data_IF_293724989868
#
_entry.id   IF_293724989868
#
_cell.length_a   1.000
_cell.length_b   1.000
_cell.length_c   1.000
_cell.angle_alpha   90.00
_cell.angle_beta   90.00
_cell.angle_gamma   90.00
#
_symmetry.space_group_name_H-M   'P 1'
#
loop_
_entity.id
_entity.type
_entity.pdbx_description
1 polymer ?
#
# COMPACT_ATOMS: atom_id res chain seq x y z
N UNK A 1 -21.98 -33.70 25.63
CA UNK A 1 -23.18 -35.40 25.58
C UNK A 1 -22.60 -35.91 24.44
N UNK A 2 -21.22 -36.15 23.99
CA UNK A 2 -20.70 -36.94 22.23
C UNK A 2 -19.80 -38.00 23.21
N UNK A 3 -19.21 -37.62 24.07
CA UNK A 3 -18.09 -38.44 24.60
C UNK A 3 -18.41 -39.80 25.54
N UNK A 4 -20.11 -39.96 25.83
CA UNK A 4 -20.10 -41.00 26.72
C UNK A 4 -20.52 -42.18 25.63
N UNK A 5 -20.75 -42.03 24.64
CA UNK A 5 -21.61 -43.31 23.67
C UNK A 5 -20.31 -43.78 23.55
N UNK A 6 -19.04 -43.75 22.95
CA UNK A 6 -17.87 -44.46 22.16
C UNK A 6 -17.71 -45.13 22.84
N UNK A 7 -16.91 -45.07 24.23
CA UNK A 7 -16.56 -46.24 25.17
C UNK A 7 -17.28 -47.37 25.89
N UNK A 8 -18.26 -47.54 25.51
CA UNK A 8 -19.13 -48.20 25.34
C UNK A 8 -19.41 -49.93 24.70
N UNK A 9 -18.90 -49.34 23.64
CA UNK A 9 -18.72 -49.84 22.38
C UNK A 9 -17.35 -51.40 22.75
N UNK A 10 -16.25 -50.37 23.56
CA UNK A 10 -15.03 -50.95 23.46
C UNK A 10 -15.17 -52.50 24.44
N UNK A 11 -15.80 -52.46 25.30
CA UNK A 11 -15.82 -53.33 26.69
C UNK A 11 -16.75 -54.70 26.36
N UNK A 12 -17.35 -55.05 25.78
CA UNK A 12 -18.13 -56.13 26.11
C UNK A 12 -17.28 -57.40 24.79
N UNK A 13 -17.20 -58.42 25.30
CA UNK A 13 -17.83 -59.15 26.15
C UNK A 13 -16.66 -60.35 26.54
N UNK A 14 -15.71 -59.99 26.43
CA UNK A 14 -14.43 -60.37 27.19
C UNK A 14 -14.13 -61.26 29.00
N UNK A 15 -15.24 -59.88 29.52
CA UNK A 15 -15.44 -60.70 31.00
C UNK A 15 -16.07 -62.10 31.59
N UNK A 16 -16.64 -63.14 30.66
CA UNK A 16 -17.29 -64.17 31.24
C UNK A 16 -16.41 -65.29 31.50
N UNK A 17 -16.53 -65.28 31.89
CA UNK A 17 -15.25 -66.80 32.45
C UNK A 17 -15.92 -67.91 32.50
N UNK A 18 -15.05 -68.78 31.38
CA UNK A 18 -15.08 -69.88 31.31
C UNK A 18 -13.47 -70.72 30.96
N UNK A 19 -13.90 -71.55 31.86
CA UNK A 19 -12.51 -72.55 31.88
C UNK A 19 -11.72 -73.49 31.32
N UNK A 20 -11.62 -73.19 30.48
CA UNK A 20 -11.10 -74.25 29.66
C UNK A 20 -10.05 -73.81 28.18
N UNK A 21 -8.77 -74.08 27.66
CA UNK A 21 -8.01 -73.94 26.56
C UNK A 21 -7.06 -72.63 26.51
N UNK A 22 -5.89 -73.16 26.74
CA UNK A 22 -5.09 -71.72 26.20
C UNK A 22 -4.69 -71.60 25.18
N UNK A 23 -5.87 -71.67 24.23
CA UNK A 23 -5.09 -70.96 23.16
C UNK A 23 -6.24 -69.86 22.69
N UNK A 24 -7.00 -69.70 23.33
CA UNK A 24 -8.30 -68.17 23.24
C UNK A 24 -7.97 -66.98 23.48
N UNK A 25 -6.59 -66.88 24.26
CA UNK A 25 -6.51 -65.27 24.91
C UNK A 25 -5.22 -64.79 24.02
N UNK A 26 -4.70 -65.50 22.52
CA UNK A 26 -3.92 -65.01 21.76
C UNK A 26 -4.67 -64.16 20.95
N UNK A 27 -5.66 -64.65 20.39
CA UNK A 27 -6.58 -64.31 19.27
C UNK A 27 -7.57 -62.90 19.91
N UNK A 28 -7.87 -62.84 20.78
CA UNK A 28 -8.22 -61.27 22.01
C UNK A 28 -7.41 -60.37 21.61
N UNK A 29 -6.16 -61.00 21.95
CA UNK A 29 -5.11 -59.31 22.55
C UNK A 29 -4.71 -59.33 20.81
N UNK A 30 -4.64 -59.63 19.57
CA UNK A 30 -3.89 -59.17 18.43
C UNK A 30 -5.00 -58.51 17.95
N UNK A 31 -6.57 -59.28 18.13
CA UNK A 31 -7.27 -58.49 17.77
C UNK A 31 -7.37 -56.95 18.09
N UNK A 32 -7.70 -56.80 19.48
CA UNK A 32 -7.70 -55.39 20.27
C UNK A 32 -6.20 -54.39 19.66
N UNK A 33 -4.88 -54.84 19.51
CA UNK A 33 -3.69 -53.75 19.43
C UNK A 33 -3.78 -53.67 18.32
N UNK A 34 -4.91 -54.54 17.21
CA UNK A 34 -4.81 -54.19 15.71
C UNK A 34 -6.25 -53.10 15.35
N UNK A 35 -6.67 -53.37 16.13
CA UNK A 35 -7.96 -52.03 16.45
C UNK A 35 -7.46 -50.50 17.26
N UNK A 36 -6.61 -50.79 17.97
CA UNK A 36 -5.90 -49.68 18.17
C UNK A 36 -4.82 -48.63 17.49
N UNK A 37 -3.88 -49.48 16.92
CA UNK A 37 -3.10 -49.06 15.53
C UNK A 37 -4.17 -48.99 14.32
N UNK A 38 -4.83 -49.13 13.81
CA UNK A 38 -6.41 -48.50 13.31
C UNK A 38 -6.71 -47.78 13.73
N UNK A 39 -7.09 -47.57 15.09
CA UNK A 39 -7.78 -45.95 15.53
C UNK A 39 -6.37 -44.80 15.52
N UNK A 40 -5.40 -45.38 16.10
CA UNK A 40 -4.16 -44.03 16.14
C UNK A 40 -3.97 -43.71 14.75
N UNK A 41 -3.57 -44.64 14.13
CA UNK A 41 -3.33 -44.28 12.29
C UNK A 41 -4.62 -43.28 12.13
N UNK A 42 -5.81 -43.38 12.42
CA UNK A 42 -7.04 -42.82 11.60
C UNK A 42 -7.25 -41.59 12.30
N UNK A 43 -7.10 -41.44 13.40
CA UNK A 43 -6.51 -40.24 13.96
C UNK A 43 -5.83 -39.03 13.89
N UNK A 44 -4.30 -40.23 13.57
CA UNK A 44 -3.27 -39.94 12.75
C UNK A 44 -3.65 -38.45 11.48
N UNK A 45 -4.00 -39.74 10.88
CA UNK A 45 -4.42 -39.33 9.60
C UNK A 45 -5.94 -37.89 9.56
N UNK A 46 -6.39 -37.57 10.32
CA UNK A 46 -7.31 -37.33 10.40
C UNK A 46 -6.94 -35.84 10.87
N UNK A 47 -5.95 -35.90 12.15
CA UNK A 47 -5.08 -34.49 12.34
C UNK A 47 -4.33 -34.28 11.11
N UNK A 48 -3.99 -34.64 10.77
CA UNK A 48 -3.04 -34.45 9.21
C UNK A 48 -3.98 -33.59 8.68
N UNK A 49 -5.13 -34.12 8.13
CA UNK A 49 -6.03 -33.75 7.20
C UNK A 49 -6.44 -32.36 7.48
N UNK A 50 -6.69 -32.11 9.10
CA UNK A 50 -7.14 -30.71 9.40
C UNK A 50 -5.97 -30.38 9.21
N UNK A 51 -4.70 -30.30 10.35
CA UNK A 51 -3.56 -29.12 9.78
C UNK A 51 -3.40 -28.80 8.43
N UNK A 52 -3.66 -29.09 7.47
CA UNK A 52 -3.07 -29.45 5.74
C UNK A 52 -4.23 -28.18 5.72
N UNK A 53 -5.62 -28.53 6.00
CA UNK A 53 -6.72 -27.72 5.47
C UNK A 53 -6.86 -26.67 6.49
N UNK A 54 -6.03 -26.56 7.78
CA UNK A 54 -5.54 -24.55 8.36
C UNK A 54 -4.47 -24.37 7.78
N UNK A 55 -3.90 -24.74 6.92
CA UNK A 55 -2.92 -24.09 6.39
C UNK A 55 -3.55 -23.63 4.74
N UNK A 56 -4.18 -24.26 4.46
CA UNK A 56 -4.62 -24.02 2.85
C UNK A 56 -5.88 -22.64 3.16
N UNK A 57 -6.05 -22.61 4.37
CA UNK A 57 -7.36 -21.39 4.71
C UNK A 57 -6.37 -19.79 4.66
N UNK A 58 -6.63 -19.13 3.55
CA UNK A 58 -6.18 -17.73 3.67
C UNK A 58 -5.99 -17.45 5.01
N UNK A 59 -4.87 -16.38 5.41
CA UNK A 59 -4.99 -15.44 6.24
C UNK A 59 -6.08 -14.45 6.43
N UNK A 60 -6.56 -13.74 6.99
CA UNK A 60 -7.71 -12.96 7.32
C UNK A 60 -7.52 -11.52 7.67
N UNK A 61 -6.37 -11.34 7.92
CA UNK A 61 -4.92 -10.07 7.86
C UNK A 61 -4.11 -9.91 7.29
N UNK A 62 -4.27 -8.76 6.84
CA UNK A 62 -3.22 -8.08 5.64
C UNK A 62 -2.34 -6.65 6.17
N UNK A 63 -0.86 -6.52 6.18
CA UNK A 63 -0.58 -5.14 6.35
C UNK A 63 -0.06 -4.70 5.29
N UNK A 64 -0.82 -3.25 5.01
CA UNK A 64 -0.75 -2.48 4.22
C UNK A 64 0.22 -1.14 4.63
N UNK A 65 0.91 -0.81 4.18
CA UNK A 65 1.77 0.22 3.96
C UNK A 65 1.26 1.47 3.30
N UNK A 66 0.90 2.31 4.35
CA UNK A 66 0.34 3.89 3.12
C UNK A 66 1.15 4.73 3.06
N UNK A 67 0.74 5.78 3.84
CA UNK A 67 1.50 7.06 3.97
C UNK A 67 1.53 7.68 5.14
N UNK A 68 1.88 9.34 4.94
CA UNK A 68 1.58 9.76 5.75
C UNK A 68 -0.09 10.27 6.41
N UNK A 69 -0.32 9.97 7.90
CA UNK A 69 -1.71 10.60 8.17
C UNK A 69 -2.24 11.53 7.42
N UNK A 70 -3.66 11.02 6.95
CA UNK A 70 -4.59 12.00 6.06
C UNK A 70 -4.14 12.47 4.65
N UNK A 71 -2.67 11.53 4.22
CA UNK A 71 -2.11 11.88 2.87
C UNK A 71 -3.41 10.54 1.87
N UNK A 72 -2.71 10.58 0.60
CA UNK A 72 -3.39 10.37 -0.47
C UNK A 72 -3.44 8.64 -0.64
N UNK A 73 -2.34 8.22 0.57
CA UNK A 73 -2.20 7.02 -0.01
C UNK A 73 -3.26 6.04 0.99
N UNK A 74 -2.94 6.98 2.60
CA UNK A 74 -3.95 6.62 3.70
C UNK A 74 -5.33 6.77 3.59
N UNK A 75 -5.68 7.40 2.90
CA UNK A 75 -7.14 7.62 2.60
C UNK A 75 -7.59 6.54 1.39
N UNK A 76 -6.58 5.89 0.80
CA UNK A 76 -6.85 4.70 -0.09
C UNK A 76 -6.78 3.44 0.96
N UNK A 77 -5.83 3.57 1.24
CA UNK A 77 -5.71 2.38 2.36
C UNK A 77 -7.36 2.41 3.35
N UNK A 78 -7.79 3.39 3.63
CA UNK A 78 -8.73 3.34 4.67
C UNK A 78 -10.14 2.84 3.84
N UNK A 79 -10.45 3.42 2.06
CA UNK A 79 -11.47 2.54 1.73
C UNK A 79 -11.09 1.10 1.47
N UNK A 80 -9.62 0.65 0.79
CA UNK A 80 -9.25 -0.53 0.98
C UNK A 80 -9.85 -1.39 2.18
N UNK A 81 -9.60 -1.04 3.38
CA UNK A 81 -10.01 -1.54 4.69
C UNK A 81 -12.02 -1.89 4.80
N UNK A 82 -12.43 -0.46 4.63
CA UNK A 82 -13.85 -0.65 4.47
C UNK A 82 -14.37 -1.50 3.50
N UNK A 83 -13.62 -1.80 2.53
CA UNK A 83 -14.24 -2.85 1.15
C UNK A 83 -13.80 -4.49 2.09
N UNK A 84 -12.48 -4.52 2.33
CA UNK A 84 -12.04 -5.95 2.38
C UNK A 84 -12.64 -6.41 4.01
N UNK A 85 -13.08 -5.39 4.85
CA UNK A 85 -13.96 -5.80 6.07
C UNK A 85 -15.05 -6.07 5.87
N UNK A 86 -15.95 -6.30 4.65
CA UNK A 86 -17.11 -6.88 4.24
C UNK A 86 -17.05 -8.09 4.04
N UNK A 87 -15.58 -8.63 3.13
CA UNK A 87 -15.09 -9.76 3.16
C UNK A 87 -14.59 -10.79 3.91
N UNK A 88 -14.54 -9.84 5.38
CA UNK A 88 -14.16 -10.60 7.06
C UNK A 88 -12.32 -10.54 7.04
N UNK A 89 -12.15 -9.88 6.36
CA UNK A 89 -10.51 -9.28 5.81
C UNK A 89 -9.94 -7.64 6.79
N UNK A 90 -9.16 -8.19 7.97
CA UNK A 90 -8.55 -6.65 8.66
C UNK A 90 -7.61 -6.46 7.61
N UNK A 91 -7.55 -4.96 7.32
CA UNK A 91 -6.57 -4.30 6.77
C UNK A 91 -5.47 -3.35 7.84
N UNK A 92 -4.75 -3.50 8.50
CA UNK A 92 -3.76 -3.39 9.63
C UNK A 92 -3.00 -1.90 8.75
N UNK A 93 -3.36 -1.12 8.54
CA UNK A 93 -2.90 0.54 7.48
C UNK A 93 -1.19 0.54 8.78
N UNK A 94 -0.03 0.49 7.93
CA UNK A 94 1.04 1.15 8.64
C UNK A 94 1.34 1.98 7.74
N UNK A 95 1.72 3.47 8.92
CA UNK A 95 2.07 4.71 8.60
C UNK A 95 3.08 5.06 8.04
N UNK A 96 3.81 5.27 6.92
CA UNK A 96 5.02 5.75 6.30
C UNK A 96 5.02 7.40 6.12
N UNK A 97 6.55 7.96 5.84
CA UNK A 97 6.71 8.91 5.23
C UNK A 97 6.46 8.87 3.84
N UNK A 98 6.01 7.82 3.03
CA UNK A 98 5.72 7.26 1.85
C UNK A 98 6.48 6.46 1.02
N UNK A 99 6.49 6.16 -0.25
CA UNK A 99 7.08 5.07 -0.96
C UNK A 99 8.42 4.50 -0.74
N UNK A 100 9.43 5.37 -0.81
CA UNK A 100 10.51 5.26 -0.18
C UNK A 100 10.40 4.03 1.28
N UNK A 101 9.90 4.82 2.35
CA UNK A 101 9.67 3.94 3.37
C UNK A 101 9.01 2.55 3.37
N UNK A 102 8.00 2.68 2.06
CA UNK A 102 6.99 1.90 1.98
C UNK A 102 7.89 0.42 0.89
N UNK A 103 8.26 0.98 -0.01
CA UNK A 103 9.57 0.10 -0.26
C UNK A 103 10.93 -0.84 0.92
N UNK A 104 10.72 -0.11 1.89
CA UNK A 104 11.85 -0.28 2.39
C UNK A 104 11.24 -1.46 3.47
N UNK A 105 9.31 -1.40 3.67
CA UNK A 105 9.21 -2.36 4.86
C UNK A 105 8.63 -3.71 3.56
N UNK A 106 8.31 -3.28 2.62
CA UNK A 106 8.57 -4.79 1.50
C UNK A 106 9.39 -5.37 1.43
N UNK A 107 10.65 -4.58 1.35
CA UNK A 107 12.07 -5.39 1.00
C UNK A 107 12.65 -6.45 1.87
N UNK A 108 12.16 -6.13 3.33
CA UNK A 108 12.08 -6.41 4.87
C UNK A 108 11.22 -7.20 5.07
N UNK A 109 10.09 -7.80 4.15
CA UNK A 109 9.07 -8.45 4.73
C UNK A 109 8.19 -8.64 6.04
N UNK A 110 8.24 -6.84 6.38
CA UNK A 110 7.49 -6.43 7.27
C UNK A 110 5.93 -6.12 6.68
N UNK A 111 5.58 -6.04 6.05
CA UNK A 111 4.30 -5.90 5.23
C UNK A 111 3.74 -6.71 4.47
N UNK A 112 2.55 -6.86 4.20
CA UNK A 112 1.80 -7.88 2.69
C UNK A 112 1.51 -6.98 1.52
N UNK A 113 1.83 -5.63 1.74
CA UNK A 113 1.38 -4.74 0.70
C UNK A 113 1.38 -3.36 0.73
N UNK A 114 1.78 -2.85 0.18
CA UNK A 114 2.04 -1.49 0.09
C UNK A 114 2.14 -0.17 -1.18
N UNK A 115 1.52 1.13 -1.18
CA UNK A 115 1.01 1.87 -2.09
C UNK A 115 2.86 2.18 -2.36
N UNK A 116 2.83 2.29 -3.86
CA UNK A 116 4.20 3.00 -4.14
C UNK A 116 3.78 3.68 -5.56
N UNK A 117 4.41 4.81 -5.48
CA UNK A 117 4.97 5.68 -6.60
C UNK A 117 5.57 4.95 -7.74
N UNK A 118 5.21 5.75 -8.72
CA UNK A 118 5.70 4.87 -9.93
C UNK A 118 7.06 6.20 -9.79
N UNK A 119 8.78 5.46 -10.29
CA UNK A 119 9.79 5.67 -10.15
C UNK A 119 10.84 5.22 -8.81
N UNK A 120 9.92 5.03 -7.75
CA UNK A 120 10.58 4.24 -6.55
C UNK A 120 10.50 2.68 -6.97
N UNK A 121 11.61 2.57 -6.81
CA UNK A 121 12.20 0.92 -6.75
C UNK A 121 11.91 0.28 -5.75
N UNK A 122 11.69 -0.74 -5.97
CA UNK A 122 12.10 -2.02 -4.88
C UNK A 122 13.04 -3.10 -5.36
N UNK A 123 13.60 -3.42 -3.96
CA UNK A 123 14.63 -5.15 -4.58
C UNK A 123 14.04 -5.96 -4.90
N UNK A 124 14.80 -6.29 -5.96
CA UNK A 124 14.11 -7.54 -7.33
C UNK A 124 13.62 -8.99 -6.41
N UNK A 125 12.42 -9.02 -6.68
CA UNK A 125 11.73 -10.05 -6.25
C UNK A 125 10.89 -10.33 -4.80
N UNK A 126 11.09 -8.90 -4.45
CA UNK A 126 10.57 -8.83 -2.90
C UNK A 126 9.17 -8.38 -3.04
N UNK A 127 8.56 -7.66 -4.28
CA UNK A 127 7.15 -7.47 -4.30
C UNK A 127 6.99 -7.10 -5.82
N UNK A 128 5.19 -7.21 -6.18
CA UNK A 128 4.85 -7.54 -7.31
C UNK A 128 3.63 -6.78 -7.24
N UNK A 129 3.86 -5.72 -8.84
CA UNK A 129 2.53 -4.94 -9.13
C UNK A 129 1.34 -5.41 -9.30
N UNK A 130 0.16 -5.44 -8.84
CA UNK A 130 -0.95 -5.43 -9.21
C UNK A 130 -1.76 -4.65 -10.04
N UNK A 131 -1.47 -3.41 -9.81
CA UNK A 131 -1.68 -2.44 -10.85
C UNK A 131 -1.87 -1.05 -10.28
N UNK A 132 -2.02 0.25 -11.35
CA UNK A 132 -1.99 0.91 -10.90
C UNK A 132 -3.82 1.92 -10.28
N UNK A 133 -3.11 2.24 -9.40
CA UNK A 133 -4.82 2.72 -8.45
C UNK A 133 -5.19 4.23 -8.87
N UNK A 134 -4.23 4.89 -9.16
CA UNK A 134 -4.56 6.50 -9.14
C UNK A 134 -3.32 7.09 -9.69
N UNK A 135 -3.82 8.23 -9.81
CA UNK A 135 -2.68 9.16 -10.61
C UNK A 135 -2.60 10.05 -9.80
N UNK A 136 -0.88 10.40 -9.32
CA UNK A 136 -0.23 11.51 -8.61
C UNK A 136 0.24 12.73 -9.52
N UNK A 137 -0.24 14.04 -10.22
CA UNK A 137 0.07 15.16 -10.88
C UNK A 137 1.35 15.47 -9.50
N UNK A 138 2.12 15.71 -10.35
CA UNK A 138 3.33 16.89 -9.92
C UNK A 138 2.67 18.21 -9.93
N UNK A 139 2.52 18.70 -8.44
CA UNK A 139 1.77 19.86 -8.47
C UNK A 139 3.10 20.85 -7.77
N UNK A 140 3.10 22.06 -8.53
CA UNK A 140 3.80 22.94 -7.57
C UNK A 140 3.03 24.30 -7.22
N UNK A 141 2.97 24.76 -6.11
CA UNK A 141 1.73 25.80 -5.69
C UNK A 141 3.16 26.99 -5.42
N UNK A 142 3.05 28.15 -5.86
CA UNK A 142 3.27 29.25 -5.69
C UNK A 142 2.35 30.83 -5.56
N UNK A 143 3.11 31.54 -4.72
CA UNK A 143 1.96 32.88 -4.71
C UNK A 143 1.52 33.36 -5.92
N UNK A 144 0.33 33.40 -6.11
CA UNK A 144 -0.53 34.17 -7.46
C UNK A 144 0.49 35.70 -7.65
N UNK A 145 0.65 35.49 -8.70
CA UNK A 145 1.32 36.71 -9.37
C UNK A 145 3.26 36.59 -8.80
N UNK A 146 3.34 35.48 -8.30
CA UNK A 146 4.98 35.46 -8.94
C UNK A 146 5.67 35.69 -9.71
N UNK A 147 7.02 36.10 -9.95
CA UNK A 147 7.90 36.37 -10.75
C UNK A 147 8.77 35.14 -11.24
N UNK A 148 8.40 33.49 -10.61
CA UNK A 148 8.89 32.48 -11.13
C UNK A 148 9.02 31.96 -12.65
N UNK A 149 10.14 31.73 -12.90
CA UNK A 149 10.34 31.40 -14.95
C UNK A 149 8.98 30.23 -14.80
N UNK A 150 8.07 30.56 -15.77
CA UNK A 150 7.45 29.54 -16.25
C UNK A 150 8.63 27.97 -16.46
N UNK A 151 9.74 28.27 -17.09
CA UNK A 151 10.62 27.37 -17.70
C UNK A 151 11.33 26.64 -16.62
N UNK A 152 11.12 25.47 -15.90
CA UNK A 152 11.84 24.98 -14.81
C UNK A 152 13.51 25.03 -14.63
N UNK A 153 13.98 25.08 -15.98
CA UNK A 153 15.28 25.07 -16.30
C UNK A 153 16.05 26.50 -16.15
N UNK A 154 15.45 27.46 -15.42
CA UNK A 154 15.52 28.92 -15.20
C UNK A 154 15.74 29.10 -13.58
N UNK A 155 15.35 28.03 -13.01
CA UNK A 155 14.99 27.96 -11.94
C UNK A 155 15.91 28.59 -10.76
N UNK A 156 16.44 30.08 -10.16
CA UNK A 156 18.22 29.96 -9.48
C UNK A 156 17.14 30.86 -8.09
N UNK A 157 18.05 30.61 -7.15
CA UNK A 157 17.61 31.53 -5.69
C UNK A 157 16.31 31.01 -5.07
N UNK A 158 15.66 29.98 -5.46
CA UNK A 158 14.03 29.80 -4.74
C UNK A 158 14.61 28.86 -3.52
N UNK A 159 13.97 28.83 -2.72
CA UNK A 159 13.67 28.04 -1.40
C UNK A 159 12.42 27.62 -1.87
N UNK A 160 12.60 26.18 -1.96
CA UNK A 160 11.57 25.09 -2.37
C UNK A 160 11.43 24.13 -1.59
N UNK A 161 10.44 24.32 -1.16
CA UNK A 161 9.63 22.44 -0.43
C UNK A 161 9.75 21.25 -1.36
N UNK A 162 10.65 20.70 -1.42
CA UNK A 162 10.83 19.41 -2.04
C UNK A 162 9.74 18.01 -1.88
N UNK A 163 9.27 18.08 -0.41
CA UNK A 163 8.97 16.60 0.31
C UNK A 163 10.04 16.47 0.92
N UNK A 164 9.18 15.48 2.19
CA UNK A 164 10.29 15.24 3.41
C UNK A 164 10.84 13.81 2.75
N UNK A 165 12.28 14.08 3.48
CA UNK A 165 13.14 12.49 2.75
C UNK A 165 12.87 11.70 3.75
N UNK A 166 12.81 10.38 2.57
CA UNK A 166 12.06 9.47 2.13
C UNK A 166 10.71 8.98 1.58
N UNK A 167 10.21 10.37 1.11
CA UNK A 167 8.69 10.20 0.63
C UNK A 167 9.25 10.05 -0.76
N UNK A 168 8.32 9.69 -1.57
CA UNK A 168 8.08 9.45 -3.07
C UNK A 168 8.38 10.70 -3.84
N UNK A 169 7.67 11.97 -3.07
CA UNK A 169 7.61 13.64 -3.65
C UNK A 169 9.10 14.17 -3.73
N UNK A 170 10.21 13.88 -2.60
CA UNK A 170 11.39 13.77 -2.82
C UNK A 170 12.40 13.32 -3.80
N UNK A 171 11.87 11.94 -4.13
CA UNK A 171 12.34 11.47 -5.55
C UNK A 171 12.34 11.81 -6.38
N UNK A 172 10.97 12.00 -6.84
CA UNK A 172 10.13 12.67 -7.77
C UNK A 172 10.57 14.36 -8.21
N UNK A 173 10.88 15.04 -7.13
CA UNK A 173 11.77 16.38 -7.23
C UNK A 173 12.91 15.78 -7.66
N UNK A 174 14.40 14.78 -7.03
CA UNK A 174 15.49 14.76 -7.56
C UNK A 174 15.83 14.62 -9.15
N UNK A 175 14.57 13.69 -9.87
CA UNK A 175 14.54 13.49 -10.67
C UNK A 175 13.57 14.56 -11.97
N UNK A 176 12.92 15.09 -11.36
CA UNK A 176 12.29 16.27 -12.10
C UNK A 176 13.50 17.60 -12.09
N UNK A 177 14.48 17.43 -11.63
CA UNK A 177 15.45 18.35 -11.25
C UNK A 177 16.21 18.19 -12.27
N UNK A 178 16.49 16.93 -12.17
CA UNK A 178 17.42 16.40 -13.61
C UNK A 178 16.86 15.96 -15.07
N UNK A 179 15.85 15.61 -15.08
CA UNK A 179 15.08 16.09 -16.38
C UNK A 179 14.55 17.29 -16.70
N UNK A 180 14.88 18.12 -16.09
CA UNK A 180 15.10 19.75 -16.61
C UNK A 180 16.24 20.54 -16.51
N UNK A 181 17.37 19.86 -16.61
CA UNK A 181 19.06 20.25 -16.17
C UNK A 181 19.04 21.24 -15.54
N UNK A 182 18.36 21.49 -14.45
CA UNK A 182 18.24 22.17 -12.94
C UNK A 182 19.89 21.93 -12.69
N UNK A 183 20.23 23.12 -12.41
CA UNK A 183 21.92 22.93 -11.64
C UNK A 183 21.58 22.36 -9.75
N UNK A 184 22.29 21.51 -9.57
CA UNK A 184 22.56 21.19 -8.69
C UNK A 184 22.93 22.99 -7.30
N UNK A 185 22.47 22.61 -6.56
CA UNK A 185 22.56 23.69 -5.36
C UNK A 185 21.85 25.26 -5.90
N UNK A 186 21.28 25.25 -7.34
CA UNK A 186 20.94 26.30 -7.74
C UNK A 186 19.85 27.47 -6.63
N UNK A 187 18.96 26.51 -6.49
CA UNK A 187 17.81 26.31 -5.34
C UNK A 187 18.19 25.90 -3.50
N UNK A 188 17.56 26.37 -2.88
CA UNK A 188 17.68 25.77 -1.77
C UNK A 188 16.49 24.93 -1.16
N UNK A 189 16.48 23.74 -0.94
CA UNK A 189 15.41 22.81 -0.94
C UNK A 189 15.66 22.36 0.90
N UNK A 190 13.93 22.81 1.16
CA UNK A 190 13.91 22.91 2.65
C UNK A 190 12.88 21.31 2.63
N UNK A 191 13.34 20.64 3.53
CA UNK A 191 12.38 19.10 3.82
C UNK A 191 11.60 19.33 4.71
N UNK A 192 10.33 19.48 4.31
CA UNK A 192 9.02 20.09 5.05
C UNK A 192 8.17 18.99 4.61
N UNK A 193 7.59 18.61 5.78
CA UNK A 193 6.23 17.70 5.47
C UNK A 193 4.95 18.64 5.16
N UNK A 194 3.98 18.06 4.84
CA UNK A 194 2.88 18.73 3.74
C UNK A 194 2.39 19.82 4.50
N UNK A 195 1.82 19.85 5.89
CA UNK A 195 1.29 21.00 6.53
C UNK A 195 2.29 21.98 6.79
N UNK A 196 3.18 21.70 6.72
CA UNK A 196 4.66 22.75 7.02
C UNK A 196 4.77 23.45 6.07
N UNK A 197 4.79 22.55 4.66
CA UNK A 197 5.18 23.98 3.44
C UNK A 197 4.13 24.43 2.94
N UNK A 198 3.04 23.85 3.49
CA UNK A 198 1.76 25.10 2.75
C UNK A 198 1.53 26.30 3.68
N UNK A 199 1.78 25.94 5.08
CA UNK A 199 2.17 26.96 6.13
C UNK A 199 3.21 28.07 5.83
N UNK A 200 4.18 27.41 5.38
CA UNK A 200 5.79 28.21 5.11
C UNK A 200 5.53 29.06 3.76
N UNK A 201 4.74 28.23 2.55
CA UNK A 201 4.51 28.97 1.34
C UNK A 201 3.55 30.05 2.26
N UNK A 202 2.62 29.92 2.75
CA UNK A 202 1.80 31.21 2.86
C UNK A 202 2.47 32.28 3.54
N UNK A 203 2.91 32.16 4.32
CA UNK A 203 4.18 32.66 5.54
C UNK A 203 5.14 33.60 4.09
N UNK A 204 4.92 33.45 3.11
CA UNK A 204 6.06 33.46 2.47
C UNK A 204 7.73 33.69 2.74
N UNK A 205 7.80 32.33 3.74
CA UNK A 205 9.41 31.76 4.15
C UNK A 205 9.81 30.43 3.26
N UNK A 206 9.21 30.44 1.99
CA UNK A 206 9.27 29.73 1.12
C UNK A 206 8.70 30.22 -0.19
N UNK A 207 9.30 30.50 -1.56
CA UNK A 207 8.74 30.41 -2.33
C UNK A 207 7.82 29.58 -3.75
N UNK A 208 8.28 28.44 -3.47
CA UNK A 208 7.46 26.72 -4.03
C UNK A 208 7.19 26.25 -2.88
N UNK A 209 6.42 25.05 -2.89
CA UNK A 209 5.67 24.16 -2.09
C UNK A 209 5.48 22.68 -3.60
N UNK A 210 6.33 22.11 -3.26
CA UNK A 210 5.72 20.88 -4.66
C UNK A 210 5.38 19.99 -3.76
N UNK A 211 4.39 18.87 -4.76
CA UNK A 211 4.11 17.42 -4.17
C UNK A 211 3.55 16.56 -5.22
N UNK A 212 3.69 15.82 -4.73
CA UNK A 212 3.17 14.30 -5.26
C UNK A 212 1.76 14.01 -4.72
N UNK A 213 0.63 13.63 -5.52
CA UNK A 213 -0.16 13.28 -4.68
C UNK A 213 -1.60 13.75 -5.94
N UNK A 214 -2.56 12.81 -5.21
CA UNK A 214 -4.18 13.03 -5.59
C UNK A 214 -4.43 14.82 -5.08
N UNK A 215 -5.18 14.88 -6.33
CA UNK A 215 -5.57 16.15 -6.06
C UNK A 215 -6.71 16.59 -5.51
N UNK A 216 -7.35 15.44 -5.04
CA UNK A 216 -8.36 15.34 -4.28
C UNK A 216 -7.82 15.09 -2.64
N UNK A 217 -6.54 15.05 -2.42
CA UNK A 217 -5.84 14.80 -0.83
C UNK A 217 -6.15 16.29 0.13
N UNK A 218 -6.85 15.82 0.91
CA UNK A 218 -7.34 16.73 2.21
C UNK A 218 -6.76 18.20 2.06
N UNK A 219 -4.86 17.87 2.67
CA UNK A 219 -4.54 19.23 2.56
C UNK A 219 -4.78 19.91 1.41
N UNK A 220 -4.33 19.25 -0.21
CA UNK A 220 -4.19 20.31 -1.13
C UNK A 220 -5.44 21.12 -1.05
N UNK A 221 -7.05 20.36 -1.01
CA UNK A 221 -8.22 21.15 -1.31
C UNK A 221 -8.01 22.10 -0.28
N UNK A 222 -7.31 22.14 0.84
CA UNK A 222 -7.01 23.28 1.97
C UNK A 222 -6.33 24.45 1.42
N UNK A 223 -4.76 24.20 0.54
CA UNK A 223 -4.49 24.77 0.07
C UNK A 223 -4.69 25.63 -0.81
N UNK A 224 -5.49 25.16 -1.70
CA UNK A 224 -6.74 25.70 -3.06
C UNK A 224 -7.78 26.60 -2.54
N UNK A 225 -8.14 26.19 -0.94
CA UNK A 225 -8.94 27.51 -0.83
C UNK A 225 -8.48 29.00 -0.10
N UNK A 226 -7.11 29.11 -0.39
CA UNK A 226 -6.44 30.23 -0.42
C UNK A 226 -5.99 30.81 -1.83
N UNK A 227 -6.76 32.32 -1.62
CA UNK A 227 -6.75 32.97 -3.07
C UNK A 227 -5.52 33.38 -3.57
N UNK A 228 -4.62 33.27 -2.63
CA UNK A 228 -3.42 33.78 -3.13
C UNK A 228 -2.22 32.93 -3.17
N UNK A 229 -2.59 31.57 -3.23
CA UNK A 229 -1.57 30.31 -3.85
C UNK A 229 -2.31 30.04 -5.33
N UNK A 230 -1.85 29.53 -6.19
CA UNK A 230 -2.49 28.91 -7.24
C UNK A 230 -1.35 27.97 -7.81
N UNK A 231 -1.66 26.83 -8.56
CA UNK A 231 -0.34 25.63 -9.35
C UNK A 231 -0.19 26.18 -10.34
N UNK A 232 1.36 26.76 -10.33
CA UNK A 232 1.75 27.24 -10.97
C UNK A 232 1.81 26.68 -13.02
N UNK A 233 2.36 27.49 -13.84
CA UNK A 233 2.19 27.09 -15.11
C UNK A 233 3.38 26.26 -15.23
N UNK A 234 3.90 24.90 -16.02
CA UNK A 234 5.30 24.72 -16.57
C UNK A 234 5.26 24.98 -18.05
N UNK A 235 6.69 25.34 -18.47
CA UNK A 235 6.22 25.25 -19.57
C UNK A 235 7.50 23.88 -20.00
N UNK A 236 7.14 23.33 -21.27
CA UNK A 236 7.63 22.18 -22.16
C UNK A 236 7.47 21.02 -20.85
N UNK A 237 6.32 20.71 -20.76
CA UNK A 237 5.74 19.38 -20.02
C UNK A 237 5.55 18.32 -20.96
N UNK A 238 5.67 18.35 -21.66
CA UNK A 238 5.42 17.30 -23.05
C UNK A 238 7.03 16.88 -23.03
N UNK A 239 7.84 18.02 -23.32
CA UNK A 239 9.22 17.47 -23.46
C UNK A 239 10.13 17.06 -22.36
N UNK A 240 9.52 17.55 -21.13
CA UNK A 240 9.52 16.94 -19.88
C UNK A 240 9.55 15.67 -19.50
N UNK A 241 8.44 14.94 -19.89
CA UNK A 241 7.70 13.97 -19.57
C UNK A 241 8.51 12.80 -20.88
N UNK A 242 9.31 13.50 -21.61
CA UNK A 242 9.99 12.72 -22.18
C UNK A 242 11.61 12.07 -21.79
N UNK A 243 11.88 12.52 -20.60
CA UNK A 243 12.89 12.46 -19.72
C UNK A 243 12.61 11.82 -18.38
N UNK A 244 11.78 11.30 -18.22
CA UNK A 244 10.77 10.89 -17.11
C UNK A 244 9.79 10.12 -17.51
N UNK A 245 10.38 8.43 -18.02
CA UNK A 245 10.13 7.12 -18.42
C UNK A 245 8.69 6.75 -17.97
N UNK A 246 8.20 6.94 -16.49
CA UNK A 246 7.52 6.67 -15.55
C UNK A 246 6.25 7.72 -15.18
N UNK A 247 6.51 9.21 -15.66
CA UNK A 247 5.16 9.89 -16.01
C UNK A 247 4.34 10.12 -17.20
N UNK A 248 3.83 10.09 -16.73
CA UNK A 248 2.34 10.42 -18.30
C UNK A 248 2.11 12.24 -17.69
N UNK A 249 1.39 12.89 -18.93
CA UNK A 249 0.63 13.71 -18.76
C UNK A 249 -0.76 14.05 -18.38
N UNK A 250 -1.78 14.60 -17.78
CA UNK A 250 -2.72 15.18 -17.09
C UNK A 250 -3.08 16.31 -17.11
N UNK A 251 -4.42 16.63 -17.74
CA UNK A 251 -4.93 17.89 -18.36
C UNK A 251 -5.79 18.00 -16.68
N UNK A 252 -5.44 19.03 -15.81
CA UNK A 252 -6.39 19.71 -14.83
C UNK A 252 -7.69 20.96 -15.58
N UNK A 253 -8.77 20.43 -15.68
CA UNK A 253 -9.42 21.75 -16.22
C UNK A 253 -9.91 23.49 -15.35
N UNK A 254 -9.70 24.25 -15.85
CA UNK A 254 -10.09 25.11 -15.42
C UNK A 254 -11.58 24.95 -14.26
N UNK A 255 -11.01 25.41 -12.91
CA UNK A 255 -12.12 25.04 -11.78
C UNK A 255 -12.11 23.12 -11.59
N UNK A 256 -11.36 22.41 -12.16
CA UNK A 256 -11.27 21.14 -12.11
C UNK A 256 -11.04 20.36 -10.55
N UNK A 257 -10.12 21.63 -9.56
CA UNK A 257 -10.49 21.40 -8.43
C UNK A 257 -11.08 22.16 -7.01
N UNK A 258 -11.21 23.34 -7.73
CA UNK A 258 -12.52 24.07 -6.85
C UNK A 258 -12.65 24.90 -7.57
N UNK A 259 -14.35 25.49 -7.43
CA UNK A 259 -14.75 26.66 -8.11
C UNK A 259 -15.49 27.65 -7.60
N UNK A 260 -14.81 27.63 -5.93
CA UNK A 260 -14.79 28.55 -5.23
C UNK A 260 -13.41 28.58 -4.32
N UNK A 261 -12.47 29.35 -4.26
CA UNK A 261 -12.29 29.87 -5.45
C UNK A 261 -11.89 29.00 -6.82
N UNK A 262 -12.39 29.82 -7.96
CA UNK A 262 -11.96 28.79 -9.29
C UNK A 262 -10.48 28.59 -9.10
N UNK A 263 -10.07 26.86 -9.02
CA UNK A 263 -8.54 26.53 -9.03
C UNK A 263 -8.66 25.09 -9.81
N UNK A 264 -7.74 25.35 -10.78
CA UNK A 264 -6.61 26.14 -11.27
C UNK A 264 -7.50 27.37 -12.04
N UNK A 265 -7.21 28.87 -12.33
CA UNK A 265 -7.75 29.75 -13.05
C UNK A 265 -8.08 29.44 -14.71
N UNK A 266 -7.41 28.69 -14.93
CA UNK A 266 -6.69 28.39 -16.29
C UNK A 266 -6.65 26.63 -16.23
N UNK A 267 -6.45 25.78 -17.31
CA UNK A 267 -6.53 25.14 -17.47
C UNK A 267 -4.91 24.46 -17.05
N UNK A 268 -4.65 23.06 -16.95
CA UNK A 268 -3.11 23.06 -16.33
C UNK A 268 -3.14 22.13 -16.66
N UNK A 269 -1.79 21.75 -17.71
CA UNK A 269 -1.30 20.14 -17.96
C UNK A 269 -0.06 19.77 -17.33
N UNK A 270 -0.06 19.06 -16.10
CA UNK A 270 0.48 18.53 -15.48
C UNK A 270 1.25 17.45 -15.70
N UNK A 271 2.53 17.02 -15.38
CA UNK A 271 3.21 15.80 -15.19
C UNK A 271 2.32 14.91 -14.02
N UNK A 272 2.39 13.82 -13.88
CA UNK A 272 1.38 12.56 -12.98
C UNK A 272 2.34 11.32 -13.25
N UNK A 273 2.58 11.01 -11.74
CA UNK A 273 2.66 9.35 -11.96
C UNK A 273 1.70 8.72 -11.59
N UNK A 274 1.90 7.24 -11.58
CA UNK A 274 1.18 6.65 -11.15
C UNK A 274 1.25 5.71 -9.83
N UNK A 275 0.55 5.84 -9.20
CA UNK A 275 0.25 4.96 -7.55
C UNK A 275 0.17 3.78 -8.17
N UNK A 276 0.98 2.87 -7.47
CA UNK A 276 0.53 1.37 -7.76
C UNK A 276 0.39 0.52 -6.54
N UNK A 277 -0.48 -0.49 -6.47
CA UNK A 277 -0.52 -1.02 -5.20
C UNK A 277 0.51 -2.64 -5.36
N UNK A 278 1.50 -2.74 -4.71
CA UNK A 278 2.34 -4.08 -4.57
C UNK A 278 1.84 -4.62 -3.50
N UNK A 279 2.24 -6.40 -3.69
CA UNK A 279 1.79 -7.26 -2.84
C UNK A 279 3.61 -7.77 -2.58
N UNK A 280 3.15 -8.83 -1.68
CA UNK A 280 4.25 -9.77 -1.27
C UNK A 280 3.82 -10.74 -2.56
N UNK A 281 5.01 -11.31 -3.61
CA UNK A 281 4.89 -12.62 -4.21
C UNK A 281 4.25 -13.53 -3.09
N UNK A 282 4.85 -13.59 -1.79
CA UNK A 282 4.12 -15.08 -1.89
C UNK A 282 3.35 -14.54 -1.26
N UNK A 283 1.87 -13.78 -1.53
CA UNK A 283 0.63 -13.15 -0.58
C UNK A 283 -0.43 -14.47 -1.10
N UNK A 284 -1.09 -14.76 -0.27
CA UNK A 284 -1.68 -15.89 -0.48
C UNK A 284 -2.79 -15.58 -1.51
N UNK A 285 -3.07 -16.11 -2.90
CA UNK A 285 -3.60 -15.74 -3.84
C UNK A 285 -5.14 -15.14 -3.86
N UNK A 286 -5.72 -15.67 -2.63
CA UNK A 286 -7.00 -15.57 -2.65
C UNK A 286 -7.41 -14.06 -1.97
N UNK A 287 -5.94 -13.36 -0.87
CA UNK A 287 -5.77 -12.11 -0.91
C UNK A 287 -5.57 -10.99 -1.88
N UNK A 288 -4.87 -11.61 -3.12
CA UNK A 288 -4.29 -10.78 -4.11
C UNK A 288 -5.38 -10.56 -4.96
N UNK A 289 -6.57 -11.73 -5.11
CA UNK A 289 -7.10 -11.62 -6.02
C UNK A 289 -8.69 -10.63 -5.11
N UNK A 290 -8.83 -10.67 -3.89
CA UNK A 290 -9.49 -9.44 -3.34
C UNK A 290 -9.04 -8.13 -3.07
N UNK A 291 -7.59 -7.80 -3.10
CA UNK A 291 -7.15 -6.46 -3.32
C UNK A 291 -7.13 -6.26 -4.65
N UNK A 292 -7.34 -7.03 -5.81
CA UNK A 292 -7.23 -6.67 -7.08
C UNK A 292 -9.07 -6.22 -7.31
N UNK A 293 -10.11 -6.51 -6.39
CA UNK A 293 -11.05 -6.53 -6.72
C UNK A 293 -11.73 -5.31 -6.25
N UNK A 294 -10.77 -5.12 -5.02
CA UNK A 294 -11.42 -3.82 -4.30
C UNK A 294 -10.38 -2.45 -4.56
N UNK A 295 -9.49 -2.55 -5.89
CA UNK A 295 -9.11 -1.86 -6.60
C UNK A 295 -10.11 -0.82 -7.51
N UNK A 296 -11.28 -1.81 -7.97
CA UNK A 296 -12.21 -1.19 -9.07
C UNK A 296 -13.73 -0.73 -8.34
#
# INVERSE_FOLDING_TARGET
>A
MVAGFLLRGVLGPCLRGDRGLPSQKSECFGSFTMRLWIFITTLSLAICVTLVLFMLLPPNTIKLAAGSQGGAYTLMAERYQEVLARDGIEVQIVHTNGSVDNAELMSKDLVDAAFLQAGVGVADGTAESIGGVFYEPMIFLAHSGHDIPANPALWRGLTIAAGKRGSGTAVAFADFQEAVGMENGANTLVDFGVSQAIFALRAGDIDMAFFVSSIEAPYLRQAFGYDDIDIMRLSYTDAIARHLDYADLVEVPTGGVSLNPVQPSEARQLLALKAQLVIDPNLHPALVNRLTMAAK
#
